data_IF_619684173348
#
_entry.id   IF_619684173348
#
_cell.length_a   1.000
_cell.length_b   1.000
_cell.length_c   1.000
_cell.angle_alpha   90.00
_cell.angle_beta   90.00
_cell.angle_gamma   90.00
#
_symmetry.space_group_name_H-M   'P 1'
#
loop_
_entity.id
_entity.type
_entity.pdbx_description
1 polymer ?
#
# COMPACT_ATOMS: atom_id res chain seq x y z
N UNK A 1 15.11 -20.94 -45.38
CA UNK A 1 16.08 -20.21 -44.83
C UNK A 1 15.39 -20.04 -43.46
N UNK A 2 15.66 -21.11 -42.47
CA UNK A 2 15.07 -21.21 -41.34
C UNK A 2 15.06 -20.04 -39.95
N UNK A 3 13.74 -18.89 -40.14
CA UNK A 3 13.83 -18.22 -38.87
C UNK A 3 14.82 -18.76 -37.57
N UNK A 4 15.42 -18.78 -36.88
CA UNK A 4 15.65 -19.26 -35.58
C UNK A 4 14.88 -18.03 -34.48
N UNK A 5 13.56 -18.19 -34.13
CA UNK A 5 13.24 -17.86 -32.99
C UNK A 5 13.91 -17.31 -32.04
N UNK A 6 14.55 -16.09 -31.69
CA UNK A 6 15.61 -15.73 -31.25
C UNK A 6 15.22 -15.97 -29.15
N UNK A 7 15.69 -16.78 -28.77
CA UNK A 7 15.55 -17.44 -27.38
C UNK A 7 15.02 -16.79 -26.40
N UNK A 8 15.84 -15.17 -27.17
CA UNK A 8 15.89 -14.03 -25.19
C UNK A 8 14.36 -13.49 -25.33
N UNK A 9 13.44 -13.20 -26.36
CA UNK A 9 12.37 -12.74 -26.50
C UNK A 9 11.58 -13.79 -25.96
N UNK A 10 11.21 -14.96 -26.68
CA UNK A 10 10.62 -16.23 -25.74
C UNK A 10 10.75 -16.34 -24.27
N UNK A 11 11.93 -15.65 -23.73
CA UNK A 11 12.28 -15.75 -22.43
C UNK A 11 11.67 -14.25 -21.24
N UNK A 12 11.83 -13.52 -22.31
CA UNK A 12 11.30 -12.05 -22.11
C UNK A 12 9.41 -12.10 -21.67
N UNK A 13 9.13 -12.41 -22.59
CA UNK A 13 7.46 -12.93 -22.36
C UNK A 13 6.90 -13.47 -21.67
N UNK A 14 7.60 -15.12 -21.03
CA UNK A 14 7.22 -16.13 -20.20
C UNK A 14 7.68 -15.64 -19.04
N UNK A 15 9.14 -14.93 -18.66
CA UNK A 15 8.92 -13.89 -17.57
C UNK A 15 8.01 -13.25 -17.26
N UNK A 16 7.70 -12.61 -17.81
CA UNK A 16 6.39 -11.53 -17.58
C UNK A 16 4.85 -12.05 -17.42
N UNK A 17 5.06 -13.37 -18.39
CA UNK A 17 3.64 -14.14 -18.16
C UNK A 17 3.68 -14.96 -16.65
N UNK A 18 4.52 -15.44 -16.25
CA UNK A 18 4.91 -15.78 -14.76
C UNK A 18 4.89 -15.03 -13.46
N UNK A 19 5.55 -13.54 -13.88
CA UNK A 19 5.02 -12.66 -12.80
C UNK A 19 3.45 -12.33 -12.65
N UNK A 20 2.92 -12.06 -13.85
CA UNK A 20 1.55 -11.71 -13.35
C UNK A 20 0.51 -13.05 -12.66
N UNK A 21 0.71 -14.48 -13.25
CA UNK A 21 0.30 -15.52 -12.73
C UNK A 21 0.40 -15.84 -11.41
N UNK A 22 1.80 -15.66 -10.62
CA UNK A 22 1.65 -15.54 -9.53
C UNK A 22 1.24 -14.81 -8.27
N UNK A 23 1.29 -13.56 -8.96
CA UNK A 23 0.26 -12.10 -8.35
C UNK A 23 -1.15 -12.66 -8.47
N UNK A 24 -1.86 -13.05 -9.67
CA UNK A 24 -3.34 -13.53 -10.02
C UNK A 24 -3.54 -14.57 -8.52
N UNK A 25 -2.79 -15.80 -8.30
CA UNK A 25 -2.99 -16.91 -7.53
C UNK A 25 -3.10 -15.97 -6.18
N UNK A 26 -1.91 -15.29 -5.74
CA UNK A 26 -1.34 -15.14 -4.65
C UNK A 26 -3.47 -13.52 -4.12
N UNK A 27 -3.76 -12.82 -5.08
CA UNK A 27 -5.09 -12.15 -4.97
C UNK A 27 -6.54 -13.01 -5.23
N UNK A 28 -6.01 -14.38 -5.75
CA UNK A 28 -7.66 -15.12 -5.41
C UNK A 28 -7.97 -15.67 -4.33
N UNK A 29 -6.60 -16.39 -3.28
CA UNK A 29 -6.43 -16.71 -2.66
C UNK A 29 -6.92 -15.83 -1.05
N UNK A 30 -6.45 -14.61 -1.43
CA UNK A 30 -6.85 -13.48 -0.44
C UNK A 30 -7.83 -13.26 -0.71
N UNK A 31 -8.76 -13.44 -1.91
CA UNK A 31 -10.06 -13.03 -1.88
C UNK A 31 -10.72 -13.98 -1.12
N UNK A 32 -10.64 -15.35 -1.17
CA UNK A 32 -11.12 -16.32 -0.73
C UNK A 32 -10.77 -16.13 0.71
N UNK A 33 -9.64 -15.83 1.36
CA UNK A 33 -9.62 -15.89 2.54
C UNK A 33 -10.19 -14.29 3.21
N UNK A 34 -10.31 -13.21 2.56
CA UNK A 34 -10.55 -12.26 3.52
C UNK A 34 -12.66 -12.38 3.00
N UNK A 35 -13.35 -13.08 2.07
CA UNK A 35 -14.40 -13.43 1.96
C UNK A 35 -14.98 -14.85 3.03
N UNK A 36 -14.03 -14.96 4.10
CA UNK A 36 -14.41 -16.15 4.42
C UNK A 36 -14.33 -17.35 4.08
N UNK A 37 -14.19 -18.07 2.58
CA UNK A 37 -14.50 -18.96 1.94
C UNK A 37 -13.17 -19.87 2.48
N UNK A 38 -12.41 -19.42 2.74
CA UNK A 38 -11.26 -19.87 3.64
C UNK A 38 -10.60 -19.63 5.40
N UNK A 39 -11.19 -20.16 5.79
CA UNK A 39 -11.36 -19.71 7.61
C UNK A 39 -9.73 -19.90 7.40
N UNK A 40 -9.61 -19.01 9.02
CA UNK A 40 -8.68 -19.03 10.50
C UNK A 40 -8.59 -20.79 10.37
N UNK A 41 -7.43 -21.48 10.69
CA UNK A 41 -6.98 -22.70 11.00
C UNK A 41 -7.02 -23.50 9.54
N UNK A 42 -8.29 -23.61 8.68
CA UNK A 42 -8.10 -24.28 7.52
C UNK A 42 -7.06 -24.60 6.79
N UNK A 43 -6.61 -25.61 6.29
CA UNK A 43 -5.49 -26.23 5.92
C UNK A 43 -5.67 -26.06 4.11
N UNK A 44 -4.75 -25.30 3.64
CA UNK A 44 -5.10 -25.87 1.74
C UNK A 44 -4.78 -26.67 1.50
N UNK A 45 -5.13 -27.08 0.21
CA UNK A 45 -4.79 -28.25 -0.57
C UNK A 45 -3.32 -28.41 -0.57
N UNK A 46 -2.64 -29.39 -1.26
CA UNK A 46 -1.59 -29.66 -1.11
C UNK A 46 -0.86 -28.86 -2.65
N UNK A 47 0.26 -28.61 -2.04
CA UNK A 47 1.14 -27.51 -3.16
C UNK A 47 0.75 -28.44 -4.79
N UNK A 48 0.95 -29.50 -5.08
CA UNK A 48 0.61 -30.45 -5.88
C UNK A 48 -0.99 -29.90 -6.77
N UNK A 49 -1.53 -30.38 -5.61
CA UNK A 49 -3.22 -30.15 -6.34
C UNK A 49 -3.54 -28.68 -6.47
N UNK A 50 -3.19 -27.44 -5.67
CA UNK A 50 -3.03 -25.91 -6.02
C UNK A 50 -2.53 -26.03 -7.42
N UNK A 51 -1.02 -26.13 -7.57
CA UNK A 51 -0.30 -26.24 -8.83
C UNK A 51 -1.48 -26.63 -10.21
N UNK A 52 -1.93 -27.83 -9.93
CA UNK A 52 -3.35 -28.44 -11.11
C UNK A 52 -4.35 -27.76 -11.19
N UNK A 53 -4.89 -27.10 -10.07
CA UNK A 53 -6.21 -26.41 -10.01
C UNK A 53 -6.04 -24.79 -10.41
N UNK A 54 -5.13 -24.34 -10.60
CA UNK A 54 -4.52 -22.74 -11.00
C UNK A 54 -3.63 -23.36 -12.62
N UNK A 55 -3.45 -24.57 -13.22
CA UNK A 55 -3.03 -24.29 -14.27
C UNK A 55 -1.27 -23.32 -13.89
N UNK A 56 -0.45 -23.67 -12.80
CA UNK A 56 0.42 -23.18 -12.62
C UNK A 56 1.61 -24.12 -12.28
N UNK A 57 2.75 -23.57 -12.40
CA UNK A 57 3.94 -24.44 -12.36
C UNK A 57 4.29 -24.05 -10.73
N UNK A 58 4.75 -24.99 -9.75
CA UNK A 58 4.87 -25.43 -8.22
C UNK A 58 6.27 -23.77 -8.13
N UNK A 59 6.95 -23.53 -9.02
CA UNK A 59 7.63 -22.62 -8.51
C UNK A 59 6.80 -21.23 -8.21
N UNK A 60 6.12 -20.90 -9.54
CA UNK A 60 4.57 -19.93 -9.76
C UNK A 60 4.02 -19.87 -8.23
N UNK A 61 3.00 -21.20 -7.95
CA UNK A 61 2.74 -21.03 -6.78
C UNK A 61 2.94 -20.92 -5.51
N UNK A 62 4.23 -21.23 -5.49
CA UNK A 62 5.23 -21.53 -4.31
C UNK A 62 5.49 -19.43 -4.12
N UNK A 63 5.87 -19.23 -5.24
CA UNK A 63 6.14 -17.49 -5.00
C UNK A 63 4.70 -16.82 -4.68
N UNK A 64 3.28 -17.11 -5.01
CA UNK A 64 2.15 -16.53 -4.48
C UNK A 64 1.90 -17.06 -2.38
N UNK A 65 1.95 -18.22 -2.62
CA UNK A 65 2.20 -19.08 -1.20
C UNK A 65 3.34 -18.08 -0.44
N UNK A 66 4.44 -17.84 -0.73
CA UNK A 66 5.41 -17.02 -0.09
C UNK A 66 5.19 -15.33 0.29
N UNK A 67 4.18 -14.79 -0.98
CA UNK A 67 3.61 -13.42 -0.78
C UNK A 67 2.68 -13.59 0.93
N UNK A 68 1.46 -14.83 0.30
CA UNK A 68 0.35 -14.46 1.19
C UNK A 68 1.04 -15.16 3.04
N UNK A 69 2.44 -15.77 2.89
CA UNK A 69 2.77 -15.88 4.39
C UNK A 69 3.58 -14.50 4.71
N UNK A 70 4.50 -13.70 3.70
CA UNK A 70 4.98 -12.43 4.01
C UNK A 70 3.64 -11.41 4.52
N UNK A 71 2.29 -12.01 4.15
CA UNK A 71 1.42 -11.09 4.31
C UNK A 71 0.98 -11.49 5.44
N UNK A 72 1.18 -12.52 6.27
CA UNK A 72 0.86 -13.23 7.82
C UNK A 72 -0.33 -14.12 7.34
N UNK A 73 -1.09 -14.15 6.33
CA UNK A 73 -1.50 -14.55 5.67
C UNK A 73 -2.00 -16.34 6.06
N UNK A 74 -0.26 -16.93 5.70
CA UNK A 74 -0.33 -18.22 5.58
C UNK A 74 0.28 -18.39 6.39
N UNK A 75 0.37 -19.86 7.12
CA UNK A 75 1.91 -20.63 7.92
C UNK A 75 1.75 -22.02 7.47
N UNK A 76 3.05 -22.13 7.00
CA UNK A 76 3.76 -23.16 6.99
C UNK A 76 4.36 -24.41 7.71
N UNK A 77 3.92 -25.25 8.23
CA UNK A 77 4.43 -26.17 9.15
C UNK A 77 4.38 -27.67 8.17
N UNK A 78 6.04 -27.79 9.08
CA UNK A 78 6.64 -29.01 8.33
C UNK A 78 6.43 -30.43 9.79
N UNK A 79 6.55 -31.29 8.83
CA UNK A 79 6.56 -32.67 9.80
C UNK A 79 5.36 -33.39 9.82
N UNK A 80 5.23 -34.12 11.06
CA UNK A 80 3.61 -35.07 11.10
C UNK A 80 2.58 -33.79 10.78
N UNK A 81 1.65 -34.12 10.57
CA UNK A 81 0.59 -32.83 10.04
C UNK A 81 1.03 -31.00 9.80
N UNK A 82 2.52 -31.80 8.98
CA UNK A 82 2.24 -30.31 8.47
C UNK A 82 1.37 -30.17 7.26
N UNK A 83 1.53 -28.85 6.74
CA UNK A 83 0.37 -28.19 5.34
C UNK A 83 1.36 -26.53 5.60
N UNK A 84 0.04 -26.02 4.81
CA UNK A 84 -0.40 -24.52 4.62
C UNK A 84 -1.04 -24.03 5.23
N UNK A 85 -1.10 -23.64 6.18
CA UNK A 85 -2.48 -23.10 6.93
C UNK A 85 -2.74 -21.89 6.88
N UNK A 86 -4.24 -21.61 7.00
CA UNK A 86 -4.86 -19.88 6.92
C UNK A 86 -4.84 -19.49 8.24
N UNK A 87 -3.57 -18.69 8.21
CA UNK A 87 -3.84 -17.19 9.60
C UNK A 87 -4.67 -16.43 9.76
N UNK A 88 -5.18 -16.07 10.89
CA UNK A 88 -6.05 -15.27 11.29
C UNK A 88 -6.50 -14.12 11.27
N UNK A 89 -5.46 -13.05 10.76
CA UNK A 89 -5.48 -12.21 10.81
C UNK A 89 -4.54 -10.94 10.48
N UNK A 90 -4.89 -9.92 9.14
CA UNK A 90 -4.67 -8.92 8.33
C UNK A 90 -3.29 -8.58 9.48
N UNK A 91 -1.90 -7.93 9.50
CA UNK A 91 -1.10 -7.77 9.98
C UNK A 91 -1.72 -6.26 10.89
N UNK A 92 -1.61 -5.93 11.50
CA UNK A 92 -1.57 -4.75 13.16
C UNK A 92 -0.89 -3.66 12.03
N UNK A 93 -1.33 -2.66 11.72
CA UNK A 93 -0.83 -1.16 11.88
C UNK A 93 -0.96 0.06 12.82
N UNK A 94 0.26 0.37 13.25
CA UNK A 94 -0.07 1.79 14.33
C UNK A 94 0.00 3.20 13.60
N UNK A 95 -1.39 3.85 13.67
CA UNK A 95 -1.39 4.62 13.10
C UNK A 95 -0.61 5.92 14.02
N UNK A 96 -0.17 5.63 15.42
CA UNK A 96 0.31 6.46 16.17
C UNK A 96 1.76 7.02 15.71
N UNK A 97 2.18 6.52 14.77
CA UNK A 97 4.19 6.88 14.13
C UNK A 97 3.10 7.76 13.09
N UNK A 98 4.71 8.44 13.50
CA UNK A 98 4.56 10.10 12.41
C UNK A 98 4.38 9.83 11.03
N UNK A 99 5.80 8.29 10.44
CA UNK A 99 6.02 7.82 9.70
C UNK A 99 4.98 7.08 8.61
N UNK A 100 3.98 7.09 9.53
CA UNK A 100 2.91 6.49 8.92
C UNK A 100 3.27 4.80 9.03
N UNK A 101 2.20 3.93 8.56
CA UNK A 101 2.12 2.31 8.47
C UNK A 101 3.13 1.83 7.62
N UNK A 102 3.39 2.30 6.62
CA UNK A 102 4.45 1.73 5.53
C UNK A 102 5.35 1.46 5.55
N UNK A 103 6.24 2.18 6.26
CA UNK A 103 7.52 2.05 7.16
C UNK A 103 7.62 0.71 8.18
N UNK A 104 6.96 0.28 8.47
CA UNK A 104 6.28 -0.70 9.59
C UNK A 104 6.18 -2.04 8.75
N UNK A 105 5.39 -2.06 7.94
CA UNK A 105 5.70 -3.19 6.76
C UNK A 105 6.74 -3.26 6.36
N UNK A 106 7.79 -2.27 5.93
CA UNK A 106 9.11 -2.89 5.49
C UNK A 106 9.57 -3.36 6.62
N UNK A 107 10.01 -2.64 7.79
CA UNK A 107 10.06 -3.59 8.96
C UNK A 107 10.05 -4.97 9.46
N UNK A 108 8.68 -5.57 9.02
CA UNK A 108 8.29 -6.68 9.03
C UNK A 108 8.66 -7.57 7.85
N UNK A 109 9.66 -6.75 7.22
CA UNK A 109 10.57 -7.65 5.69
C UNK A 109 9.47 -7.55 4.31
N UNK A 110 8.60 -6.83 4.65
CA UNK A 110 7.45 -6.57 2.89
C UNK A 110 8.02 -5.35 2.21
N UNK A 111 8.12 -5.68 0.70
CA UNK A 111 8.45 -5.02 -0.27
C UNK A 111 7.28 -3.63 -0.57
N UNK A 112 7.66 -2.22 0.15
CA UNK A 112 6.87 -2.05 -0.25
C UNK A 112 7.16 -0.64 -1.67
N UNK A 113 6.83 -0.73 -2.60
CA UNK A 113 7.04 0.11 -3.81
C UNK A 113 5.46 1.32 -4.08
N UNK A 114 6.25 2.12 -4.20
CA UNK A 114 5.22 3.23 -5.25
C UNK A 114 5.08 3.56 -6.34
N UNK A 115 3.98 4.01 -7.11
CA UNK A 115 4.01 4.27 -8.23
C UNK A 115 3.29 5.53 -8.17
N UNK A 116 3.97 6.79 -9.00
CA UNK A 116 3.37 8.25 -9.27
C UNK A 116 2.23 7.76 -10.59
N UNK A 117 1.26 8.34 -10.26
CA UNK A 117 0.02 8.10 -10.32
C UNK A 117 -0.32 9.50 -11.86
N UNK A 118 -0.10 10.30 -11.17
CA UNK A 118 -0.27 12.20 -11.69
C UNK A 118 0.43 13.10 -10.34
N UNK A 119 0.73 14.32 -10.90
CA UNK A 119 1.47 15.27 -10.51
C UNK A 119 0.89 16.51 -10.42
N UNK A 120 0.67 17.51 -10.20
CA UNK A 120 0.18 18.70 -11.02
C UNK A 120 0.91 19.87 -10.08
N UNK A 121 1.14 21.12 -10.55
CA UNK A 121 1.00 21.72 -9.42
C UNK A 121 -0.01 23.06 -10.34
N UNK A 122 -1.14 23.19 -8.88
CA UNK A 122 -2.07 23.67 -8.61
C UNK A 122 -2.57 25.34 -7.94
N UNK A 123 -3.23 25.85 -8.00
CA UNK A 123 -4.24 27.03 -7.26
C UNK A 123 -4.50 25.34 -6.11
N UNK A 124 -4.20 26.22 -4.53
CA UNK A 124 -4.98 25.41 -3.85
C UNK A 124 -6.92 25.68 -3.91
N UNK A 125 -7.59 24.43 -3.87
CA UNK A 125 -8.80 24.92 -3.34
C UNK A 125 -9.39 25.26 -2.14
N UNK A 126 -10.31 26.11 -1.73
CA UNK A 126 -10.08 26.71 -1.02
C UNK A 126 -10.68 25.58 0.66
N UNK A 127 -10.98 25.12 0.85
CA UNK A 127 -10.78 24.01 1.49
C UNK A 127 -9.60 23.36 2.17
N UNK A 128 -8.46 23.11 1.04
CA UNK A 128 -6.86 22.75 1.36
C UNK A 128 -6.44 24.21 1.28
N UNK A 129 -6.59 25.31 0.82
CA UNK A 129 -5.92 26.69 1.34
C UNK A 129 -5.93 26.52 2.81
N UNK A 130 -7.25 26.42 3.56
CA UNK A 130 -7.84 26.76 4.66
C UNK A 130 -6.98 25.72 5.62
N UNK A 131 -7.07 24.50 5.17
CA UNK A 131 -6.19 23.09 6.04
C UNK A 131 -4.91 24.05 6.63
N UNK A 132 -4.29 23.84 5.31
CA UNK A 132 -2.67 24.23 5.01
C UNK A 132 -2.64 25.52 5.39
N UNK A 133 -3.51 26.49 5.77
CA UNK A 133 -3.32 28.22 6.17
C UNK A 133 -2.88 28.98 5.52
N UNK A 134 -2.95 28.40 4.23
CA UNK A 134 -2.53 29.58 2.90
C UNK A 134 -3.70 30.35 2.41
N UNK A 135 -3.02 31.43 1.33
CA UNK A 135 -3.93 32.36 1.55
C UNK A 135 -4.57 31.80 0.02
N UNK A 136 -5.87 32.40 -0.01
CA UNK A 136 -6.61 31.84 -1.24
C UNK A 136 -6.10 32.41 -3.06
N UNK A 137 -6.32 30.71 -3.36
CA UNK A 137 -5.06 30.94 -5.10
C UNK A 137 -3.69 30.56 -4.45
N UNK A 138 -3.37 30.29 -3.28
CA UNK A 138 -2.02 30.03 -3.22
C UNK A 138 -1.57 28.39 -4.06
N UNK A 139 -0.70 28.44 -4.62
CA UNK A 139 -0.15 27.37 -5.21
C UNK A 139 0.28 26.19 -4.61
N UNK A 140 0.18 24.70 -4.68
CA UNK A 140 0.52 23.83 -4.17
C UNK A 140 0.69 22.85 -5.22
N UNK A 141 1.81 21.91 -4.79
CA UNK A 141 1.50 20.87 -5.68
C UNK A 141 1.22 19.62 -4.87
N UNK A 142 0.20 18.99 -5.86
CA UNK A 142 -0.32 18.18 -5.68
C UNK A 142 0.06 16.51 -6.75
N UNK A 143 0.25 15.53 -5.77
CA UNK A 143 1.42 14.00 -6.18
C UNK A 143 -0.25 13.14 -5.42
N UNK A 144 -0.11 12.25 -6.23
CA UNK A 144 -1.09 10.90 -6.56
C UNK A 144 -0.16 10.07 -6.62
N UNK A 145 -0.22 8.70 -5.63
CA UNK A 145 0.77 7.96 -5.83
C UNK A 145 -0.43 6.42 -5.50
N UNK A 146 0.29 5.37 -5.89
CA UNK A 146 -0.22 4.15 -5.70
C UNK A 146 0.95 3.29 -4.79
N UNK A 147 0.75 2.80 -3.71
CA UNK A 147 1.32 2.33 -3.07
C UNK A 147 0.98 0.68 -2.86
N UNK A 148 2.10 0.31 -3.30
CA UNK A 148 2.14 -1.90 -3.44
C UNK A 148 2.59 -2.19 -2.60
N UNK A 149 2.42 -3.44 -1.81
CA UNK A 149 2.60 -4.29 -0.40
C UNK A 149 3.10 -5.46 -0.98
N UNK A 150 4.21 -5.87 -1.19
CA UNK A 150 4.73 -7.15 -1.83
C UNK A 150 4.09 -7.50 -3.14
N UNK A 151 3.53 -6.80 -3.76
CA UNK A 151 2.47 -6.23 -5.38
C UNK A 151 1.46 -5.53 -5.60
N UNK A 152 1.36 -5.81 -4.40
CA UNK A 152 -0.61 -5.61 -4.39
C UNK A 152 -0.80 -4.16 -3.69
N UNK A 153 -1.99 -3.86 -4.53
CA UNK A 153 -2.32 -2.61 -4.47
C UNK A 153 -2.89 -2.14 -3.20
N UNK A 154 -2.44 -0.96 -2.30
CA UNK A 154 -2.96 -1.47 -0.92
C UNK A 154 -3.69 0.38 -0.71
N UNK A 155 -2.66 0.99 -1.01
CA UNK A 155 -2.85 2.63 -0.47
C UNK A 155 -2.50 3.49 -1.68
N UNK A 156 -4.12 4.42 -2.29
CA UNK A 156 -4.01 5.58 -2.98
C UNK A 156 -3.51 7.01 -1.91
N UNK A 157 -2.61 7.48 -2.19
CA UNK A 157 -2.49 9.05 -1.34
C UNK A 157 -2.23 10.31 -2.69
N UNK A 158 -3.31 11.11 -1.93
CA UNK A 158 -3.44 12.31 -2.99
C UNK A 158 -2.92 13.27 -2.12
N UNK A 159 -1.48 13.77 -2.00
CA UNK A 159 -1.45 14.45 -0.80
C UNK A 159 -0.81 15.77 -1.78
N UNK A 160 -1.46 17.30 -1.17
CA UNK A 160 -0.81 18.50 -1.26
C UNK A 160 0.08 19.25 -0.53
N UNK A 161 1.04 19.88 -1.12
CA UNK A 161 2.64 20.41 -0.23
C UNK A 161 2.28 22.02 -1.00
N UNK A 162 2.45 22.62 0.30
CA UNK A 162 2.36 24.16 -0.19
C UNK A 162 3.94 24.15 -1.06
N UNK A 163 4.05 25.26 -1.61
CA UNK A 163 4.74 25.51 -2.70
C UNK A 163 6.36 26.14 -2.04
N UNK A 164 6.17 26.78 -0.96
CA UNK A 164 6.87 27.74 -0.22
C UNK A 164 7.61 26.63 0.96
N UNK A 165 7.28 25.34 0.92
CA UNK A 165 7.23 24.22 1.92
C UNK A 165 8.36 23.77 1.30
N UNK A 166 8.15 23.30 -0.27
CA UNK A 166 9.36 22.29 -0.82
C UNK A 166 9.45 22.37 -2.43
N UNK A 167 9.78 24.18 -2.58
CA UNK A 167 9.83 24.89 -3.95
C UNK A 167 9.97 24.42 -5.10
N UNK A 168 10.62 22.91 -5.21
CA UNK A 168 10.82 21.91 -6.39
C UNK A 168 10.88 20.50 -6.58
N UNK A 169 9.68 20.03 -5.66
CA UNK A 169 9.04 19.20 -5.21
C UNK A 169 8.79 18.38 -6.14
N UNK A 170 8.70 18.57 -7.25
CA UNK A 170 8.21 17.66 -8.39
C UNK A 170 9.30 17.44 -9.42
N UNK A 171 10.46 18.13 -9.10
CA UNK A 171 11.62 17.79 -10.18
C UNK A 171 12.20 16.55 -9.21
N UNK A 172 12.12 15.99 -7.88
CA UNK A 172 12.81 15.26 -7.06
C UNK A 172 11.78 13.71 -7.43
N UNK A 173 12.68 12.56 -6.84
CA UNK A 173 12.01 11.33 -6.91
C UNK A 173 11.02 11.43 -5.74
N UNK A 174 9.61 11.26 -6.82
CA UNK A 174 8.51 11.04 -5.48
C UNK A 174 8.25 9.70 -5.42
N UNK A 175 9.11 8.28 -5.88
CA UNK A 175 8.64 7.03 -5.15
C UNK A 175 9.55 6.71 -4.11
N UNK A 176 10.11 7.39 -3.40
CA UNK A 176 10.88 7.27 -2.14
C UNK A 176 9.48 7.53 -0.89
N UNK A 177 10.76 8.17 0.52
CA UNK A 177 9.30 8.67 1.21
C UNK A 177 9.37 9.90 1.04
N UNK A 178 8.45 10.75 0.63
CA UNK A 178 8.14 11.70 1.05
C UNK A 178 8.70 12.63 1.99
N UNK A 179 8.48 12.02 3.20
CA UNK A 179 8.99 12.53 5.04
C UNK A 179 10.43 12.92 4.67
N UNK A 180 11.13 11.81 4.34
CA UNK A 180 12.64 11.73 4.30
C UNK A 180 13.02 12.54 3.31
N UNK A 181 12.42 12.74 2.49
CA UNK A 181 12.86 14.02 0.63
C UNK A 181 12.72 15.32 1.63
N UNK A 182 11.37 15.49 2.58
CA UNK A 182 11.20 16.68 3.34
C UNK A 182 12.13 16.81 4.65
N UNK A 183 12.45 16.28 5.04
CA UNK A 183 13.54 16.52 6.16
C UNK A 183 15.23 16.52 5.52
N UNK A 184 15.20 15.83 4.56
CA UNK A 184 16.50 16.11 4.05
C UNK A 184 17.15 17.41 3.15
N UNK A 185 15.83 17.50 2.77
CA UNK A 185 16.38 18.59 1.42
C UNK A 185 15.58 20.06 1.82
N UNK A 186 14.43 20.36 2.45
CA UNK A 186 13.94 20.83 2.74
C UNK A 186 14.02 22.13 4.33
N UNK A 187 14.80 21.07 5.08
CA UNK A 187 14.63 21.22 5.81
C UNK A 187 12.72 21.15 6.74
N UNK A 188 11.52 21.10 5.96
CA UNK A 188 10.29 20.60 6.64
C UNK A 188 10.23 19.23 7.00
N UNK A 189 11.26 18.84 8.69
CA UNK A 189 10.52 17.66 9.12
C UNK A 189 9.23 17.79 9.77
N UNK A 190 8.24 16.35 8.95
CA UNK A 190 7.53 15.75 10.01
C UNK A 190 7.72 15.82 11.45
N UNK A 191 6.77 16.76 12.69
CA UNK A 191 6.41 16.66 13.76
C UNK A 191 5.49 15.94 14.71
N UNK A 192 4.74 16.25 13.85
CA UNK A 192 2.97 15.32 14.71
C UNK A 192 2.16 15.47 13.26
N UNK A 193 1.12 15.34 13.64
CA UNK A 193 0.02 14.79 12.86
C UNK A 193 -1.33 14.70 13.07
N UNK A 194 -2.58 15.31 12.45
CA UNK A 194 -4.04 15.20 12.94
C UNK A 194 -4.62 13.99 11.76
N UNK A 195 -4.91 12.87 12.14
CA UNK A 195 -5.93 12.18 11.04
C UNK A 195 -7.51 11.92 10.95
N UNK A 196 -8.14 11.78 10.42
CA UNK A 196 -9.69 11.75 10.62
C UNK A 196 -9.53 10.35 9.50
N UNK A 197 -10.38 9.48 10.32
CA UNK A 197 -10.55 7.98 9.21
C UNK A 197 -12.04 7.54 9.55
N UNK A 198 -12.35 7.51 7.96
CA UNK A 198 -13.90 7.21 7.90
C UNK A 198 -13.89 5.84 7.11
N UNK A 199 -14.63 5.02 6.99
CA UNK A 199 -15.01 4.28 6.35
C UNK A 199 -15.96 4.43 5.33
N UNK A 200 -15.74 4.13 3.72
CA UNK A 200 -16.33 4.35 2.95
C UNK A 200 -16.83 3.25 1.82
N UNK A 201 -17.26 3.30 0.56
CA UNK A 201 -17.60 2.48 -0.66
C UNK A 201 -16.45 3.54 -1.23
N UNK A 202 -15.73 2.33 -2.48
CA UNK A 202 -14.33 3.14 -3.04
C UNK A 202 -15.38 3.21 -4.37
N UNK A 203 -14.95 4.66 -5.12
CA UNK A 203 -15.59 5.13 -6.39
C UNK A 203 -14.63 4.02 -7.34
N UNK A 204 -15.28 4.18 -8.53
CA UNK A 204 -14.60 3.17 -9.86
C UNK A 204 -13.43 3.53 -10.20
N UNK A 205 -13.14 4.66 -10.15
CA UNK A 205 -11.30 4.78 -10.06
C UNK A 205 -10.49 4.18 -8.89
N UNK A 206 -11.18 4.54 -8.08
CA UNK A 206 -10.16 3.50 -6.34
C UNK A 206 -10.48 2.10 -7.08
N UNK A 207 -11.85 1.80 -7.05
CA UNK A 207 -11.98 0.28 -7.72
C UNK A 207 -10.65 -0.70 -8.58
N UNK A 208 -10.71 0.41 -9.40
CA UNK A 208 -9.91 0.07 -10.70
C UNK A 208 -8.44 -0.05 -10.44
N UNK A 209 -7.26 1.05 -9.18
CA UNK A 209 -6.81 1.24 -9.52
C UNK A 209 -5.78 0.18 -7.92
N UNK A 210 -7.33 0.03 -7.26
CA UNK A 210 -6.77 -0.96 -5.44
C UNK A 210 -7.26 -2.30 -5.97
N UNK A 211 -8.12 -2.78 -7.40
CA UNK A 211 -8.43 -3.79 -7.30
C UNK A 211 -9.11 -4.53 -6.67
N UNK A 212 -10.46 -3.33 -6.09
CA UNK A 212 -11.40 -4.08 -5.63
C UNK A 212 -12.46 -4.31 -5.97
N UNK A 213 -13.62 -4.70 -5.63
CA UNK A 213 -14.98 -5.07 -5.89
C UNK A 213 -15.50 -4.19 -5.37
N UNK A 214 -17.07 -3.65 -5.96
CA UNK A 214 -17.88 -2.36 -5.64
C UNK A 214 -18.30 -2.44 -4.52
N UNK A 215 -18.27 -3.67 -3.51
CA UNK A 215 -18.67 -3.75 -2.33
C UNK A 215 -18.02 -3.62 -1.46
N UNK A 216 -16.65 -4.03 -1.81
CA UNK A 216 -15.26 -3.96 -0.73
C UNK A 216 -15.48 -2.57 -0.01
N UNK A 217 -15.40 -2.84 1.25
CA UNK A 217 -15.03 -1.44 2.15
C UNK A 217 -13.63 -0.81 1.72
N UNK A 218 -13.51 0.67 1.88
CA UNK A 218 -12.55 0.90 2.25
C UNK A 218 -12.17 1.68 3.44
N UNK A 219 -11.23 2.29 4.06
CA UNK A 219 -11.29 3.77 5.08
C UNK A 219 -10.37 4.74 4.31
N UNK A 220 -11.06 5.86 4.45
CA UNK A 220 -10.51 7.42 4.00
C UNK A 220 -9.87 8.24 5.20
N UNK A 221 -8.57 8.23 4.79
CA UNK A 221 -7.82 8.97 5.77
C UNK A 221 -7.34 10.22 5.33
N UNK A 222 -7.59 11.07 5.99
CA UNK A 222 -7.33 12.92 5.65
C UNK A 222 -6.44 13.23 6.87
N UNK A 223 -5.27 13.26 6.02
CA UNK A 223 -4.66 13.68 7.16
C UNK A 223 -3.80 14.96 6.83
N UNK A 224 -3.66 16.05 7.95
CA UNK A 224 -3.32 16.62 7.92
C UNK A 224 -1.69 16.41 8.33
N UNK A 225 -0.41 16.86 8.48
CA UNK A 225 1.10 16.85 8.89
C UNK A 225 1.40 18.20 9.32
N UNK A 226 2.48 18.19 10.24
CA UNK A 226 2.89 19.64 10.67
C UNK A 226 4.45 19.53 10.91
N UNK A 227 5.24 20.66 11.04
CA UNK A 227 6.74 21.21 11.31
C UNK A 227 6.54 20.71 12.78
N UNK A 228 7.44 21.13 13.46
CA UNK A 228 7.44 21.36 14.94
C UNK A 228 7.27 22.94 15.19
N UNK A 229 7.15 23.79 14.49
CA UNK A 229 6.59 24.80 14.69
C UNK A 229 4.97 25.13 14.13
N UNK A 230 4.61 23.78 14.13
CA UNK A 230 3.08 23.73 14.04
C UNK A 230 2.70 24.48 12.33
N UNK A 231 2.95 24.32 11.82
CA UNK A 231 3.28 24.71 10.32
C UNK A 231 2.88 23.50 9.31
N UNK A 232 1.42 23.10 8.58
CA UNK A 232 1.09 22.63 7.55
C UNK A 232 1.77 22.08 7.04
N UNK A 233 2.21 21.31 6.53
CA UNK A 233 3.50 20.92 5.42
C UNK A 233 3.11 20.11 4.83
N UNK A 234 1.96 19.41 4.77
CA UNK A 234 1.19 18.23 4.08
C UNK A 234 -0.26 18.30 4.41
N UNK A 235 -1.06 18.41 3.13
CA UNK A 235 -2.24 17.66 3.74
C UNK A 235 -2.69 16.66 2.64
N UNK A 236 -3.27 15.13 3.22
CA UNK A 236 -3.61 14.39 2.30
C UNK A 236 -5.01 13.40 2.42
N UNK A 237 -5.10 13.17 0.95
CA UNK A 237 -6.64 12.01 0.90
C UNK A 237 -6.28 10.93 0.90
N UNK A 238 -6.28 9.96 1.82
CA UNK A 238 -5.84 8.70 1.10
C UNK A 238 -6.68 7.71 1.47
N UNK A 239 -6.90 6.61 0.45
CA UNK A 239 -7.27 5.36 0.33
C UNK A 239 -7.01 4.38 0.77
N UNK A 240 -7.22 3.76 2.11
CA UNK A 240 -6.87 2.35 2.58
C UNK A 240 -7.67 1.24 2.10
N UNK A 241 -7.21 0.29 1.57
CA UNK A 241 -7.44 -1.31 1.70
C UNK A 241 -7.62 -1.66 2.90
N UNK A 242 -9.35 -2.13 3.80
CA UNK A 242 -9.06 -2.46 5.19
C UNK A 242 -8.98 -3.87 5.53
N UNK A 243 -9.10 -4.16 3.83
CA UNK A 243 -8.84 -6.07 4.18
C UNK A 243 -7.14 -6.52 3.66
N UNK A 244 -6.13 -5.68 3.86
CA UNK A 244 -4.50 -5.80 4.17
C UNK A 244 -4.17 -5.57 5.20
N UNK A 245 -4.82 -4.36 5.72
CA UNK A 245 -4.53 -4.67 7.57
C UNK A 245 -5.27 -3.81 8.36
N UNK A 246 -5.27 -4.19 9.86
CA UNK A 246 -6.33 -3.88 10.93
C UNK A 246 -5.22 -2.63 11.59
N UNK A 247 -5.74 -1.83 11.60
CA UNK A 247 -5.56 -0.28 12.55
C UNK A 247 -5.52 -0.56 13.98
N UNK A 248 -4.12 -0.27 14.51
CA UNK A 248 -4.39 -0.45 15.85
C UNK A 248 -3.83 1.07 16.65
N UNK A 249 -4.85 1.52 17.26
CA UNK A 249 -3.79 3.23 18.11
C UNK A 249 -3.37 2.35 19.86
N UNK A 250 -2.54 2.85 20.11
CA UNK A 250 -2.13 2.60 21.25
C UNK A 250 -1.79 3.65 21.98
N UNK A 251 -2.53 4.28 23.10
CA UNK A 251 -2.54 5.58 24.18
C UNK A 251 -2.28 5.14 25.28
N UNK A 252 -0.95 5.79 25.79
CA UNK A 252 -0.58 5.68 26.75
C UNK A 252 -1.64 7.19 27.83
N UNK A 253 -1.48 6.68 28.98
CA UNK A 253 -1.87 7.40 29.84
C UNK A 253 -1.26 9.21 29.61
N UNK A 254 -2.24 10.14 29.83
CA UNK A 254 -1.25 11.56 29.99
C UNK A 254 -0.19 11.53 30.98
N UNK A 255 0.84 11.96 30.70
CA UNK A 255 1.64 11.70 32.24
C UNK A 255 0.82 13.77 32.47
N UNK A 256 0.04 13.44 33.52
CA UNK A 256 -0.41 14.80 34.19
C UNK A 256 0.41 14.81 35.36
N UNK A 257 1.38 15.87 34.86
CA UNK A 257 2.42 16.52 35.53
C UNK A 257 1.85 17.60 36.04
#
# INVERSE_FOLDING_TARGET
>A
MSLKADSTIVRVYSLERQTHLYLHIADELRSRITNGDLKPGDVLPSERTLSESFNASRITLRRALDILEAEDLLERRRGRGGGTYIKSTPPTVELNRIEGFLPQLRERGRIVKSQVLDTDLQSARPEIAEILGLEQHAQVFRIVRLRRVSGVPMLIEDSFFPVPVAPDLLSQDLTGSLYELLSKRYCAKPSHKRETITPALPTAWEQKKLQLRSDQPILRIKRTTYSKDDTPIEHSLDVLRCDLAQVEVFTDPLDTA
#
